data_IF_585647534277
#
_entry.id   IF_585647534277
#
_cell.length_a   1.000
_cell.length_b   1.000
_cell.length_c   1.000
_cell.angle_alpha   90.00
_cell.angle_beta   90.00
_cell.angle_gamma   90.00
#
_symmetry.space_group_name_H-M   'P 1'
#
loop_
_entity.id
_entity.type
_entity.pdbx_description
1 polymer ?
#
# COMPACT_ATOMS: atom_id res chain seq x y z
N UNK A 1 -24.84 -39.96 48.93
CA UNK A 1 -23.84 -38.69 49.06
C UNK A 1 -23.32 -38.24 47.35
N UNK A 2 -23.78 -36.76 47.52
CA UNK A 2 -23.09 -36.05 46.45
C UNK A 2 -22.73 -36.02 45.34
N UNK A 3 -23.63 -36.01 43.94
CA UNK A 3 -22.99 -36.16 42.90
C UNK A 3 -23.60 -34.86 42.61
N UNK A 4 -23.38 -33.69 43.10
CA UNK A 4 -22.80 -32.00 43.18
C UNK A 4 -21.98 -31.09 42.57
N UNK A 5 -20.88 -32.02 42.10
CA UNK A 5 -19.43 -31.38 42.00
C UNK A 5 -18.80 -31.21 40.90
N UNK A 6 -19.34 -31.94 39.63
CA UNK A 6 -18.25 -32.19 38.78
C UNK A 6 -18.36 -31.02 37.01
N UNK A 7 -19.78 -30.27 37.26
CA UNK A 7 -20.39 -29.79 35.97
C UNK A 7 -19.38 -28.00 36.60
N UNK A 8 -18.85 -27.88 37.30
CA UNK A 8 -18.20 -26.52 37.48
C UNK A 8 -17.03 -26.39 36.62
N UNK A 9 -16.03 -27.45 36.48
CA UNK A 9 -15.20 -27.68 35.74
C UNK A 9 -15.33 -27.76 34.37
N UNK A 10 -16.32 -27.90 34.27
CA UNK A 10 -17.40 -27.94 32.30
C UNK A 10 -17.31 -26.51 32.20
N UNK A 11 -17.57 -25.66 32.68
CA UNK A 11 -17.59 -24.42 32.75
C UNK A 11 -16.51 -23.60 32.98
N UNK A 12 -15.34 -24.23 33.95
CA UNK A 12 -14.13 -23.77 33.30
C UNK A 12 -13.38 -24.07 32.79
N UNK A 13 -13.49 -25.28 31.81
CA UNK A 13 -13.08 -25.34 30.55
C UNK A 13 -13.78 -24.86 29.58
N UNK A 14 -13.81 -23.70 29.58
CA UNK A 14 -13.97 -22.25 28.57
C UNK A 14 -13.08 -22.83 26.82
N UNK A 15 -14.57 -23.18 26.92
CA UNK A 15 -14.81 -23.22 25.28
C UNK A 15 -13.22 -23.65 24.48
N UNK A 16 -13.25 -24.10 23.77
CA UNK A 16 -12.16 -24.28 22.85
C UNK A 16 -12.33 -23.63 21.35
N UNK A 17 -13.20 -22.76 21.57
CA UNK A 17 -13.16 -21.52 20.58
C UNK A 17 -12.05 -20.41 21.02
N UNK A 18 -11.34 -20.27 20.27
CA UNK A 18 -10.37 -19.27 19.91
C UNK A 18 -10.75 -18.06 20.49
N UNK A 19 -10.60 -17.65 22.21
CA UNK A 19 -10.95 -16.49 22.83
C UNK A 19 -10.57 -15.38 22.46
N UNK A 20 -9.60 -15.52 21.55
CA UNK A 20 -9.38 -13.91 20.28
C UNK A 20 -9.79 -14.36 19.21
N UNK A 21 -10.81 -13.66 19.06
CA UNK A 21 -11.16 -13.65 17.27
C UNK A 21 -9.79 -12.79 16.25
N UNK A 22 -8.83 -13.21 15.77
CA UNK A 22 -8.31 -12.52 15.34
C UNK A 22 -8.79 -12.38 13.60
N UNK A 23 -9.28 -10.68 13.90
CA UNK A 23 -11.05 -10.63 12.80
C UNK A 23 -9.80 -10.65 11.25
N UNK A 24 -10.39 -11.24 10.58
CA UNK A 24 -10.47 -11.10 9.13
C UNK A 24 -10.59 -10.24 8.26
N UNK A 25 -9.76 -8.85 8.28
CA UNK A 25 -10.47 -7.92 7.58
C UNK A 25 -10.97 -8.31 5.94
N UNK A 26 -11.45 -7.54 5.45
CA UNK A 26 -11.89 -7.89 3.67
C UNK A 26 -11.11 -6.99 3.45
N UNK A 27 -10.66 -7.22 2.29
CA UNK A 27 -9.83 -6.37 0.58
C UNK A 27 -11.16 -5.08 0.57
N UNK A 28 -11.41 -4.31 1.36
CA UNK A 28 -12.49 -3.25 1.00
C UNK A 28 -11.35 -2.22 -0.23
N UNK A 29 -12.86 -1.57 -0.64
CA UNK A 29 -12.31 -0.62 -2.10
C UNK A 29 -11.19 0.37 -1.53
N UNK A 30 -11.57 0.88 -0.26
CA UNK A 30 -10.44 1.83 0.29
C UNK A 30 -9.10 1.48 0.59
N UNK A 31 -9.30 0.38 1.02
CA UNK A 31 -7.77 -0.51 1.27
C UNK A 31 -6.61 -0.76 0.00
N UNK A 32 -7.75 -1.69 -1.56
CA UNK A 32 -7.45 -1.38 -2.43
C UNK A 32 -6.69 0.03 -3.24
N UNK A 33 -7.41 1.01 -3.19
CA UNK A 33 -6.92 2.11 -3.49
C UNK A 33 -5.64 2.56 -2.85
N UNK A 34 -5.43 2.57 -1.33
CA UNK A 34 -4.33 2.71 -0.38
C UNK A 34 -2.95 1.77 -1.15
N UNK A 35 -3.38 0.69 -1.72
CA UNK A 35 -2.15 -0.75 -1.98
C UNK A 35 -1.95 0.10 -3.57
N UNK A 36 -2.87 0.73 -4.28
CA UNK A 36 -2.60 1.18 -5.77
C UNK A 36 -1.55 2.40 -5.41
N UNK A 37 -1.93 3.37 -4.82
CA UNK A 37 -1.05 4.71 -4.28
C UNK A 37 0.06 4.05 -3.78
N UNK A 38 0.51 2.98 -2.96
CA UNK A 38 1.43 2.16 -2.27
C UNK A 38 2.78 2.00 -3.37
N UNK A 39 2.04 1.22 -4.42
CA UNK A 39 2.78 0.69 -5.78
C UNK A 39 3.37 2.03 -6.45
N UNK A 40 1.98 2.00 -7.20
CA UNK A 40 2.84 3.68 -7.26
C UNK A 40 3.61 4.89 -6.97
N UNK A 41 4.00 4.93 -5.83
CA UNK A 41 5.21 5.31 -5.22
C UNK A 41 6.27 4.89 -5.04
N UNK A 42 6.43 3.34 -5.14
CA UNK A 42 7.64 2.44 -5.34
C UNK A 42 7.98 2.27 -6.52
N UNK A 43 7.07 2.54 -7.66
CA UNK A 43 7.55 2.39 -8.78
C UNK A 43 7.97 3.88 -9.64
N UNK A 44 7.57 5.09 -8.86
CA UNK A 44 8.45 6.55 -9.34
C UNK A 44 9.74 6.46 -8.12
N UNK A 45 9.74 6.07 -7.36
CA UNK A 45 11.02 5.61 -6.45
C UNK A 45 12.32 4.94 -7.34
N UNK A 46 11.79 3.98 -7.86
CA UNK A 46 12.84 2.91 -8.24
C UNK A 46 12.78 3.92 -9.35
N UNK A 47 11.86 4.39 -10.29
CA UNK A 47 12.40 4.78 -11.76
C UNK A 47 13.34 6.34 -10.97
N UNK A 48 13.26 7.59 -10.61
CA UNK A 48 14.33 8.37 -9.91
C UNK A 48 15.56 7.60 -9.41
N UNK A 49 15.48 6.29 -9.10
CA UNK A 49 16.71 5.92 -8.60
C UNK A 49 17.48 5.03 -10.06
N UNK A 50 16.68 4.64 -10.71
CA UNK A 50 17.08 4.07 -11.93
C UNK A 50 17.91 5.55 -12.77
N UNK A 51 17.37 6.55 -13.07
CA UNK A 51 17.26 7.65 -13.86
C UNK A 51 19.11 8.26 -12.97
N UNK A 52 18.85 8.67 -11.54
CA UNK A 52 20.05 8.83 -10.52
C UNK A 52 21.16 7.65 -10.83
N UNK A 53 21.33 6.78 -11.50
CA UNK A 53 22.13 5.46 -11.71
C UNK A 53 23.00 5.60 -12.85
N UNK A 54 21.98 5.93 -13.92
CA UNK A 54 22.39 6.44 -15.08
C UNK A 54 23.16 7.74 -15.45
N UNK A 55 24.11 8.22 -16.29
CA UNK A 55 24.96 8.89 -16.18
C UNK A 55 24.07 10.63 -16.74
N UNK A 56 23.84 11.73 -16.31
CA UNK A 56 22.93 12.47 -16.39
C UNK A 56 23.20 12.80 -17.90
N UNK A 57 21.97 12.61 -18.79
CA UNK A 57 21.60 13.42 -20.25
C UNK A 57 22.50 14.69 -20.46
N UNK A 58 23.39 14.42 -21.23
CA UNK A 58 23.93 16.01 -21.71
C UNK A 58 23.38 16.90 -21.97
N UNK A 59 23.04 18.13 -20.95
CA UNK A 59 22.09 19.40 -21.53
C UNK A 59 22.40 19.85 -22.67
N UNK A 60 22.24 19.20 -23.53
CA UNK A 60 22.42 20.14 -24.76
C UNK A 60 21.65 21.85 -25.22
N UNK A 61 21.84 22.63 -24.38
CA UNK A 61 20.98 23.63 -24.29
C UNK A 61 21.13 24.19 -25.86
N UNK A 62 20.76 23.93 -26.97
CA UNK A 62 20.82 24.85 -27.69
C UNK A 62 19.75 24.40 -29.08
N UNK A 63 18.81 25.05 -28.80
CA UNK A 63 17.72 25.57 -30.02
C UNK A 63 17.05 26.68 -29.88
N UNK A 64 17.61 27.69 -29.41
CA UNK A 64 16.80 28.70 -29.57
C UNK A 64 16.55 29.43 -31.03
N UNK A 65 16.24 28.91 -31.90
CA UNK A 65 15.97 29.48 -33.70
C UNK A 65 14.68 28.52 -34.22
N UNK A 66 13.59 29.22 -34.13
CA UNK A 66 12.89 29.20 -35.25
C UNK A 66 10.98 28.91 -34.50
N UNK A 67 10.96 29.59 -34.60
CA UNK A 67 9.33 29.88 -34.96
C UNK A 67 8.83 31.75 -35.47
N UNK A 68 9.68 32.03 -36.60
CA UNK A 68 8.58 32.96 -37.01
C UNK A 68 7.24 32.51 -37.70
N UNK A 69 5.92 33.21 -37.71
CA UNK A 69 5.74 34.29 -38.17
C UNK A 69 4.56 34.98 -37.96
N UNK A 70 4.18 36.01 -37.47
CA UNK A 70 3.12 36.44 -37.91
C UNK A 70 1.79 36.72 -36.36
N UNK A 71 1.94 37.90 -35.91
CA UNK A 71 0.66 38.95 -35.82
C UNK A 71 1.48 40.32 -34.78
N UNK A 72 1.39 41.33 -35.83
CA UNK A 72 1.32 42.78 -35.06
C UNK A 72 0.02 43.50 -35.81
N UNK A 73 -0.83 43.63 -35.09
CA UNK A 73 -1.45 45.01 -35.75
C UNK A 73 -2.95 44.84 -34.90
#
# INVERSE_FOLDING_TARGET
MGFWGTRVMEIVKKHDSGGLVWKRIKLTTTRKANAKKRILRVSQNEAVLRACSEAPASKTNDDVSGLQEGTKR
#
